data_IF_075940886003
#
_entry.id   IF_075940886003
#
_cell.length_a   1.000
_cell.length_b   1.000
_cell.length_c   1.000
_cell.angle_alpha   90.00
_cell.angle_beta   90.00
_cell.angle_gamma   90.00
#
_symmetry.space_group_name_H-M   'P 1'
#
loop_
_entity.id
_entity.type
_entity.pdbx_description
1 polymer ?
#
# COMPACT_ATOMS: atom_id res chain seq x y z
N UNK A 1 -4.22 -20.85 9.42
CA UNK A 1 -3.41 -20.24 9.42
C UNK A 1 -2.99 -20.01 11.31
N UNK A 2 -2.30 -20.52 12.09
CA UNK A 2 -1.95 -20.17 13.47
C UNK A 2 -1.67 -18.97 13.92
N UNK A 3 -1.52 -18.78 15.22
CA UNK A 3 -1.07 -17.42 15.46
C UNK A 3 0.14 -17.09 15.53
N UNK A 4 1.28 -17.79 15.99
CA UNK A 4 2.64 -18.20 15.69
C UNK A 4 2.90 -17.56 14.73
N UNK A 5 2.75 -17.93 13.15
CA UNK A 5 3.06 -17.82 12.05
C UNK A 5 2.31 -16.80 11.38
N UNK A 6 1.23 -16.32 11.84
CA UNK A 6 0.96 -14.98 11.84
C UNK A 6 1.75 -13.86 11.99
N UNK A 7 2.59 -14.18 13.30
CA UNK A 7 3.36 -12.78 14.02
C UNK A 7 4.74 -13.39 13.23
N UNK A 8 5.28 -14.46 12.63
CA UNK A 8 6.08 -14.08 11.74
C UNK A 8 6.08 -13.51 10.50
N UNK A 9 5.17 -13.80 9.98
CA UNK A 9 4.64 -13.63 8.37
C UNK A 9 4.38 -12.34 8.35
N UNK A 10 3.73 -11.47 9.21
CA UNK A 10 3.17 -9.93 9.09
C UNK A 10 3.68 -9.05 10.26
N UNK A 11 4.75 -9.67 11.12
CA UNK A 11 5.21 -9.07 11.79
C UNK A 11 4.59 -8.00 13.52
N UNK A 12 3.67 -8.71 13.60
CA UNK A 12 2.15 -8.49 14.34
C UNK A 12 2.45 -9.06 15.76
N UNK A 13 3.06 -7.93 16.85
CA UNK A 13 3.12 -8.19 18.56
C UNK A 13 1.77 -8.33 19.07
N UNK A 14 2.17 -9.54 20.02
CA UNK A 14 0.90 -9.92 20.70
C UNK A 14 -0.29 -10.95 20.08
N UNK A 15 -0.99 -11.96 21.06
CA UNK A 15 -1.55 -12.89 20.56
C UNK A 15 -3.12 -12.11 19.87
N UNK A 16 -3.81 -11.12 20.79
CA UNK A 16 -4.41 -10.91 20.92
C UNK A 16 -4.57 -9.58 19.37
N UNK A 17 -3.77 -9.23 19.16
CA UNK A 17 -3.59 -8.35 18.23
C UNK A 17 -3.33 -9.24 16.55
N UNK A 18 -2.62 -10.30 16.62
CA UNK A 18 -2.88 -11.35 15.87
C UNK A 18 -4.52 -11.83 15.68
N UNK A 19 -5.30 -12.08 16.68
CA UNK A 19 -7.06 -12.32 16.74
C UNK A 19 -7.44 -11.50 16.13
N UNK A 20 -7.42 -10.25 16.53
CA UNK A 20 -8.19 -9.15 15.93
C UNK A 20 -7.91 -8.92 14.56
N UNK A 21 -6.35 -8.88 13.63
CA UNK A 21 -6.06 -9.32 12.44
C UNK A 21 -6.90 -9.77 11.58
N UNK A 22 -6.61 -11.17 12.27
CA UNK A 22 -7.43 -12.27 11.55
C UNK A 22 -8.21 -12.26 11.55
N UNK A 23 -9.74 -11.41 12.50
CA UNK A 23 -10.64 -11.68 12.19
C UNK A 23 -11.31 -10.17 11.45
N UNK A 24 -10.64 -9.20 10.96
CA UNK A 24 -10.47 -8.08 10.34
C UNK A 24 -9.83 -7.96 8.71
N UNK A 25 -9.39 -9.21 8.75
CA UNK A 25 -8.56 -9.24 7.14
C UNK A 25 -8.10 -11.04 7.03
N UNK A 26 -8.18 -12.15 8.15
CA UNK A 26 -8.60 -13.45 7.71
C UNK A 26 -9.31 -13.70 6.68
N UNK A 27 -9.26 -14.56 5.99
CA UNK A 27 -9.59 -15.14 4.34
C UNK A 27 -10.60 -16.38 5.00
N UNK A 28 -10.36 -16.99 6.56
CA UNK A 28 -11.23 -18.12 6.97
C UNK A 28 -12.36 -17.71 7.60
N UNK A 29 -13.29 -18.71 7.41
CA UNK A 29 -14.32 -18.64 8.41
C UNK A 29 -14.42 -19.29 9.58
N UNK A 30 -13.86 -18.52 10.72
CA UNK A 30 -13.53 -18.37 11.95
C UNK A 30 -14.96 -19.44 12.68
N UNK A 31 -16.09 -18.98 12.08
CA UNK A 31 -17.45 -19.92 12.86
C UNK A 31 -17.15 -21.91 12.26
N UNK A 32 -16.21 -22.14 11.37
CA UNK A 32 -16.70 -23.68 11.57
C UNK A 32 -16.13 -24.66 12.82
N UNK A 33 -15.82 -24.06 13.56
CA UNK A 33 -15.99 -24.81 14.95
C UNK A 33 -16.85 -24.73 16.02
N UNK A 34 -17.96 -23.66 15.75
CA UNK A 34 -19.01 -23.56 16.39
C UNK A 34 -20.57 -24.15 15.81
N UNK A 35 -19.78 -25.43 15.96
CA UNK A 35 -21.22 -26.55 15.64
C UNK A 35 -22.75 -26.18 16.02
N UNK A 36 -23.71 -25.62 15.14
CA UNK A 36 -24.92 -25.83 15.87
C UNK A 36 -25.22 -26.55 14.68
N UNK A 37 -26.33 -27.60 14.55
CA UNK A 37 -26.68 -28.33 13.57
C UNK A 37 -27.77 -27.29 13.14
N UNK A 38 -28.13 -26.81 11.86
CA UNK A 38 -29.28 -26.64 11.03
C UNK A 38 -29.21 -25.45 9.96
N UNK A 39 -29.31 -25.88 9.02
CA UNK A 39 -30.06 -24.92 8.36
C UNK A 39 -29.02 -24.80 7.13
N UNK A 40 -28.39 -25.01 5.45
CA UNK A 40 -29.10 -25.20 4.64
C UNK A 40 -29.05 -23.35 3.61
N UNK A 41 -27.81 -23.43 3.39
CA UNK A 41 -28.18 -21.98 1.99
C UNK A 41 -26.59 -21.27 2.02
N UNK A 42 -25.36 -22.08 1.83
CA UNK A 42 -24.31 -21.41 1.16
C UNK A 42 -25.01 -20.56 -0.39
N UNK A 43 -25.38 -19.32 -0.03
CA UNK A 43 -25.63 -18.57 -1.20
C UNK A 43 -24.58 -17.80 -1.77
N UNK A 44 -24.12 -18.56 -2.71
CA UNK A 44 -23.16 -17.56 -3.45
C UNK A 44 -23.25 -15.99 -3.16
N UNK A 45 -22.55 -15.78 -3.63
CA UNK A 45 -22.08 -13.78 -3.62
C UNK A 45 -20.95 -13.03 -3.51
N UNK A 46 -20.09 -12.69 -4.86
CA UNK A 46 -19.75 -11.88 -5.45
C UNK A 46 -18.14 -10.90 -4.47
N UNK A 47 -17.27 -11.34 -5.07
CA UNK A 47 -17.19 -9.76 -5.86
C UNK A 47 -15.25 -10.03 -5.51
N UNK A 48 -14.67 -10.14 -6.89
CA UNK A 48 -13.55 -9.96 -7.29
C UNK A 48 -12.34 -8.68 -7.12
N UNK A 49 -12.26 -9.09 -5.16
CA UNK A 49 -11.77 -7.73 -5.12
C UNK A 49 -10.85 -7.83 -4.16
N UNK A 50 -10.45 -9.02 -3.61
CA UNK A 50 -8.90 -9.15 -3.26
C UNK A 50 -8.23 -9.26 -4.10
N UNK A 51 -7.44 -7.65 -4.37
CA UNK A 51 -6.33 -7.68 -4.79
C UNK A 51 -4.92 -8.27 -4.00
N UNK A 52 -4.53 -9.46 -4.71
CA UNK A 52 -3.58 -10.29 -3.69
C UNK A 52 -2.39 -9.13 -3.99
N UNK A 53 -2.25 -9.04 -1.87
CA UNK A 53 -1.33 -8.19 -1.41
C UNK A 53 0.03 -7.95 -2.69
N UNK A 54 0.49 -9.00 -3.00
CA UNK A 54 1.98 -9.05 -3.87
C UNK A 54 1.13 -8.33 -5.37
N UNK A 55 0.37 -8.29 -5.50
CA UNK A 55 0.15 -7.40 -7.08
C UNK A 55 0.04 -5.98 -6.12
N UNK A 56 -0.20 -5.52 -4.74
CA UNK A 56 -0.24 -4.19 -4.62
C UNK A 56 0.91 -3.69 -4.40
N UNK A 57 2.17 -4.91 -3.97
CA UNK A 57 3.74 -4.57 -3.86
C UNK A 57 4.56 -4.11 -5.30
N UNK A 58 3.95 -4.68 -5.92
CA UNK A 58 4.39 -4.61 -7.31
C UNK A 58 3.70 -3.94 -8.27
N UNK A 59 2.69 -3.51 -7.57
CA UNK A 59 2.13 -1.69 -8.54
C UNK A 59 2.78 -0.86 -7.72
N UNK A 60 2.95 -0.67 -6.36
CA UNK A 60 3.75 0.24 -5.70
C UNK A 60 4.89 0.41 -6.48
N UNK A 61 5.83 -0.54 -6.13
CA UNK A 61 7.38 -0.88 -6.97
C UNK A 61 7.46 0.28 -8.01
N UNK A 62 6.57 -0.52 -9.38
CA UNK A 62 6.34 0.63 -10.65
C UNK A 62 6.41 2.10 -10.57
N UNK A 63 4.96 2.47 -9.55
CA UNK A 63 5.23 3.85 -9.38
C UNK A 63 6.15 4.59 -8.79
N UNK A 64 7.20 3.83 -7.72
CA UNK A 64 8.46 4.18 -7.34
C UNK A 64 9.53 4.72 -8.62
N UNK A 65 9.36 3.44 -9.32
CA UNK A 65 10.48 3.39 -10.27
C UNK A 65 9.87 4.53 -11.49
N UNK A 66 8.61 4.94 -11.58
CA UNK A 66 8.19 5.71 -12.69
C UNK A 66 8.23 7.11 -11.88
N UNK A 67 8.11 7.34 -10.83
CA UNK A 67 8.56 8.75 -10.04
C UNK A 67 9.51 9.04 -9.90
N UNK A 68 11.08 8.02 -9.67
CA UNK A 68 11.85 8.20 -9.45
C UNK A 68 12.39 8.59 -11.17
N UNK A 69 12.07 8.06 -12.01
CA UNK A 69 12.54 8.31 -13.95
C UNK A 69 11.85 9.88 -13.46
N UNK A 70 11.01 10.32 -13.49
CA UNK A 70 10.16 11.53 -13.50
C UNK A 70 11.11 12.38 -12.78
N UNK A 71 11.20 12.13 -11.62
CA UNK A 71 12.49 13.32 -10.69
C UNK A 71 13.54 13.62 -11.57
N UNK A 72 14.36 12.36 -12.49
CA UNK A 72 15.52 12.70 -12.65
C UNK A 72 15.31 13.50 -14.16
N UNK A 73 14.38 13.33 -14.87
CA UNK A 73 14.15 13.66 -16.10
C UNK A 73 14.08 15.70 -15.77
N UNK A 74 13.01 15.90 -14.76
CA UNK A 74 12.69 17.24 -13.96
C UNK A 74 13.93 17.94 -14.00
N UNK A 75 15.24 17.17 -13.10
CA UNK A 75 16.09 17.15 -12.89
C UNK A 75 17.13 17.98 -13.83
N UNK A 76 17.26 17.13 -14.84
CA UNK A 76 18.01 17.13 -16.03
C UNK A 76 17.12 18.22 -16.61
N UNK A 77 15.82 18.88 -16.99
CA UNK A 77 15.32 19.60 -17.62
C UNK A 77 15.39 21.28 -16.52
N UNK A 78 15.50 21.19 -15.40
CA UNK A 78 16.27 22.40 -14.19
C UNK A 78 17.43 22.70 -14.55
N UNK A 79 18.27 21.37 -14.96
CA UNK A 79 20.05 21.65 -15.21
C UNK A 79 19.87 22.21 -16.46
N UNK A 80 19.34 21.92 -17.30
CA UNK A 80 19.52 22.63 -18.80
C UNK A 80 18.90 24.37 -18.71
N UNK A 81 17.89 24.55 -17.87
CA UNK A 81 17.33 25.66 -17.55
C UNK A 81 18.27 26.76 -17.50
N UNK A 82 18.84 26.48 -16.00
CA UNK A 82 20.03 26.73 -15.11
C UNK A 82 20.80 27.26 -15.71
N UNK A 83 21.39 26.32 -16.95
CA UNK A 83 22.50 26.29 -18.18
C UNK A 83 22.03 27.49 -19.36
N UNK A 84 21.36 27.42 -19.72
CA UNK A 84 21.00 27.60 -21.48
C UNK A 84 20.25 29.04 -21.08
N UNK A 85 19.48 28.98 -20.10
CA UNK A 85 18.48 30.70 -19.71
C UNK A 85 18.90 31.06 -18.74
N UNK A 86 19.73 30.71 -17.97
CA UNK A 86 20.26 31.25 -16.67
C UNK A 86 18.91 31.80 -15.10
N UNK A 87 17.75 30.97 -15.62
CA UNK A 87 16.55 30.93 -15.22
C UNK A 87 17.06 30.61 -13.13
N UNK A 88 17.95 31.32 -12.57
CA UNK A 88 18.04 31.00 -10.92
C UNK A 88 16.81 31.14 -10.30
N UNK A 89 15.81 29.44 -10.49
CA UNK A 89 14.65 29.73 -9.40
C UNK A 89 15.44 30.53 -7.56
N UNK A 90 15.23 31.07 -7.34
CA UNK A 90 15.61 31.54 -6.04
C UNK A 90 14.78 31.23 -5.30
N UNK A 91 15.96 30.94 -3.81
CA UNK A 91 15.16 30.19 -2.78
C UNK A 91 13.44 30.79 -2.04
N UNK A 92 13.13 31.79 -2.20
CA UNK A 92 11.89 32.22 -1.82
C UNK A 92 10.70 31.56 -2.65
N UNK A 93 10.97 31.41 -4.17
CA UNK A 93 10.12 30.98 -5.20
C UNK A 93 10.10 29.46 -4.70
N UNK A 94 11.13 28.85 -4.61
CA UNK A 94 11.12 27.36 -3.71
C UNK A 94 10.55 27.28 -3.11
N UNK A 95 10.30 27.79 -1.87
CA UNK A 95 9.65 27.75 -0.82
C UNK A 95 8.32 27.99 -0.90
N UNK A 96 7.35 28.69 -1.65
CA UNK A 96 6.42 29.58 -1.96
C UNK A 96 5.81 28.10 -2.73
N UNK A 97 6.54 27.48 -3.78
CA UNK A 97 6.37 26.56 -4.36
C UNK A 97 5.70 24.70 -3.75
N UNK A 98 6.61 24.83 -2.81
CA UNK A 98 6.92 23.80 -1.77
C UNK A 98 5.36 24.18 -0.63
N UNK A 99 5.01 25.36 -0.34
CA UNK A 99 4.14 25.35 0.56
C UNK A 99 2.87 25.39 -0.55
N UNK A 100 2.25 25.25 -1.40
CA UNK A 100 1.40 25.09 -2.62
C UNK A 100 1.17 23.34 -2.93
N UNK A 101 1.69 22.50 -2.56
CA UNK A 101 1.60 21.37 -2.86
C UNK A 101 1.41 20.65 -1.47
N UNK A 102 1.22 21.00 -0.75
CA UNK A 102 0.21 20.87 1.00
C UNK A 102 -0.79 21.13 0.86
#
# INVERSE_FOLDING_TARGET
MTYKQAQERYGIQGRSNVLVWLRKHGQLNWFKGIEKPNTVGNGMLDSPSTQIPEQRIKELEQQLEETQLKADFFEAVVKVMDRDFGVRISKKRKAELLRKKR
#
